data_IF_794141414182
#
_entry.id   IF_794141414182
#
_cell.length_a   1.000
_cell.length_b   1.000
_cell.length_c   1.000
_cell.angle_alpha   90.00
_cell.angle_beta   90.00
_cell.angle_gamma   90.00
#
_symmetry.space_group_name_H-M   'P 1'
#
loop_
_entity.id
_entity.type
_entity.pdbx_description
1 polymer ?
#
# COMPACT_ATOMS: atom_id res chain seq x y z
N UNK A 1 9.62 2.93 -30.02
CA UNK A 1 10.51 3.95 -29.91
C UNK A 1 11.25 3.97 -28.82
N UNK A 2 11.77 4.95 -27.92
CA UNK A 2 12.62 4.84 -26.72
C UNK A 2 11.67 5.39 -26.35
N UNK A 3 11.80 5.36 -24.76
CA UNK A 3 10.60 5.83 -23.61
C UNK A 3 10.17 7.65 -23.56
N UNK A 4 9.33 7.29 -23.62
CA UNK A 4 8.84 9.27 -23.93
C UNK A 4 8.94 9.60 -22.02
N UNK A 5 9.42 10.88 -21.99
CA UNK A 5 9.58 11.58 -20.83
C UNK A 5 8.09 11.51 -19.65
N UNK A 6 7.36 11.34 -20.53
CA UNK A 6 5.98 10.67 -19.60
C UNK A 6 5.84 9.34 -18.98
N UNK A 7 6.48 8.44 -20.02
CA UNK A 7 6.64 6.80 -19.56
C UNK A 7 7.90 7.15 -18.27
N UNK A 8 9.34 7.98 -18.12
CA UNK A 8 9.87 8.44 -17.32
C UNK A 8 9.44 8.62 -16.18
N UNK A 9 8.23 9.74 -16.34
CA UNK A 9 7.55 10.60 -15.13
C UNK A 9 6.56 9.25 -14.42
N UNK A 10 5.83 8.39 -15.02
CA UNK A 10 5.00 7.30 -14.55
C UNK A 10 5.89 6.19 -13.79
N UNK A 11 7.17 5.75 -14.47
CA UNK A 11 8.06 4.99 -14.04
C UNK A 11 8.30 5.33 -12.83
N UNK A 12 8.58 6.88 -12.69
CA UNK A 12 9.50 7.68 -11.07
C UNK A 12 8.03 7.63 -10.20
N UNK A 13 6.82 7.66 -10.26
CA UNK A 13 5.96 7.88 -9.70
C UNK A 13 5.60 6.59 -8.99
N UNK A 14 5.61 5.47 -9.66
CA UNK A 14 5.85 3.63 -9.50
C UNK A 14 6.85 3.63 -8.43
N UNK A 15 8.31 3.42 -8.66
CA UNK A 15 9.33 3.40 -8.08
C UNK A 15 8.92 4.18 -6.41
N UNK A 16 8.85 5.30 -6.21
CA UNK A 16 8.46 5.96 -5.40
C UNK A 16 7.28 5.50 -4.46
N UNK A 17 6.55 4.80 -5.05
CA UNK A 17 5.31 4.04 -4.22
C UNK A 17 5.41 2.78 -3.83
N UNK A 18 6.85 2.09 -4.49
CA UNK A 18 7.31 0.96 -4.60
C UNK A 18 8.17 0.81 -3.31
N UNK A 19 9.08 2.19 -3.15
CA UNK A 19 10.00 2.09 -2.06
C UNK A 19 8.86 2.29 -0.22
N UNK A 20 7.22 2.69 -0.76
CA UNK A 20 6.86 2.48 0.73
C UNK A 20 6.57 1.16 1.00
N UNK A 21 6.38 0.20 0.75
CA UNK A 21 6.26 -0.87 0.66
C UNK A 21 7.56 -2.21 0.96
N UNK A 22 8.40 -1.35 0.42
CA UNK A 22 10.05 -1.99 0.39
C UNK A 22 9.99 -1.79 2.01
N UNK A 23 10.59 -0.35 2.24
CA UNK A 23 10.39 0.39 4.02
C UNK A 23 9.96 -0.58 5.03
N UNK A 24 8.46 -0.56 4.82
CA UNK A 24 7.53 -1.35 5.64
C UNK A 24 8.15 -2.61 6.00
N UNK A 25 8.15 -3.46 4.51
CA UNK A 25 8.97 -4.39 4.48
C UNK A 25 9.86 -5.01 5.32
N UNK A 26 11.31 -4.19 4.68
CA UNK A 26 12.49 -4.45 5.71
C UNK A 26 12.14 -4.06 7.58
N UNK A 27 11.72 -3.48 7.64
CA UNK A 27 11.20 -3.05 9.10
C UNK A 27 10.57 -3.90 9.84
N UNK A 28 9.48 -4.66 9.27
CA UNK A 28 9.02 -5.93 9.58
C UNK A 28 9.78 -7.03 9.89
N UNK A 29 10.81 -7.44 8.53
CA UNK A 29 11.53 -8.91 8.37
C UNK A 29 12.50 -8.36 9.31
N UNK A 30 13.01 -7.33 9.75
CA UNK A 30 14.30 -7.20 11.08
C UNK A 30 13.66 -7.17 12.28
N UNK A 31 12.64 -6.98 12.74
CA UNK A 31 11.79 -7.34 13.85
C UNK A 31 12.05 -8.52 14.82
N UNK A 32 12.61 -8.28 15.78
CA UNK A 32 12.41 -9.51 16.57
C UNK A 32 11.46 -10.07 17.82
N UNK A 33 10.78 -8.10 17.57
CA UNK A 33 9.90 -8.52 18.91
C UNK A 33 8.62 -8.30 17.95
N UNK A 34 7.33 -8.69 18.50
CA UNK A 34 5.97 -8.28 18.41
C UNK A 34 5.97 -6.97 17.49
N UNK A 35 5.97 -7.15 16.29
CA UNK A 35 5.60 -5.62 15.49
C UNK A 35 4.57 -5.86 14.74
N UNK A 36 3.49 -5.74 15.65
CA UNK A 36 2.08 -6.22 14.81
C UNK A 36 1.26 -5.00 14.82
N UNK A 37 1.56 -3.78 15.65
CA UNK A 37 1.39 -2.38 15.96
C UNK A 37 2.10 -1.48 14.90
N UNK A 38 3.60 -2.00 14.50
CA UNK A 38 4.48 -0.94 13.47
C UNK A 38 3.47 -2.07 12.24
N UNK A 39 2.84 -3.00 11.96
CA UNK A 39 2.43 -3.89 10.73
C UNK A 39 0.98 -3.03 10.41
N UNK A 40 0.49 -2.54 11.27
CA UNK A 40 -0.75 -1.92 11.17
C UNK A 40 -0.74 -0.71 10.85
N UNK A 41 0.19 0.16 11.22
CA UNK A 41 0.57 1.17 11.29
C UNK A 41 1.11 1.44 9.19
N UNK A 42 1.95 0.56 9.18
CA UNK A 42 2.76 0.43 7.47
C UNK A 42 1.32 0.03 6.56
N UNK A 43 0.35 -0.83 7.33
CA UNK A 43 -0.70 -1.35 6.23
C UNK A 43 -2.15 0.03 5.85
N UNK A 44 -1.99 0.65 7.19
CA UNK A 44 -2.97 2.42 7.08
C UNK A 44 -1.99 3.02 6.31
N UNK A 45 -1.04 3.32 6.20
CA UNK A 45 0.44 4.05 5.27
C UNK A 45 0.45 4.11 4.00
N UNK A 46 0.05 2.63 3.62
CA UNK A 46 -0.11 2.14 2.39
C UNK A 46 -1.33 1.89 2.07
N UNK A 47 -2.56 1.71 2.47
CA UNK A 47 -3.47 2.47 2.00
C UNK A 47 -4.04 3.89 1.53
N UNK A 48 -3.83 4.57 2.86
CA UNK A 48 -4.14 6.31 2.30
C UNK A 48 -3.21 6.55 1.39
N UNK A 49 -1.85 6.00 1.06
CA UNK A 49 -0.79 6.55 -0.04
C UNK A 49 -1.47 5.71 -2.10
N UNK A 50 -2.04 4.55 -1.67
CA UNK A 50 -2.62 3.80 -2.32
C UNK A 50 -3.79 4.57 -3.62
N UNK A 51 -4.90 4.60 -2.41
CA UNK A 51 -5.99 5.58 -2.23
C UNK A 51 -5.88 7.16 -2.64
N UNK A 52 -4.87 8.01 -2.12
CA UNK A 52 -4.51 9.11 -3.10
C UNK A 52 -3.94 8.97 -4.11
N UNK A 53 -3.66 8.11 -4.58
CA UNK A 53 -3.01 7.93 -6.36
C UNK A 53 -4.47 7.63 -7.12
N UNK A 54 -4.95 6.49 -5.96
CA UNK A 54 -6.24 6.42 -7.52
C UNK A 54 -7.37 7.33 -6.99
N UNK A 55 -7.23 8.28 -6.75
CA UNK A 55 -8.50 9.25 -6.67
C UNK A 55 -8.06 10.63 -7.09
N UNK A 56 -6.46 10.83 -7.49
CA UNK A 56 -5.71 12.31 -7.62
C UNK A 56 -6.41 12.38 -8.89
N UNK A 57 -6.87 13.16 -9.68
CA UNK A 57 -7.16 13.56 -10.96
C UNK A 57 -5.80 13.80 -11.62
N UNK A 58 -5.33 13.15 -12.49
CA UNK A 58 -4.23 13.25 -13.33
C UNK A 58 -4.31 12.54 -14.88
N UNK A 59 -3.27 13.08 -15.53
CA UNK A 59 -3.19 12.69 -17.20
C UNK A 59 -2.99 10.79 -17.03
N UNK A 60 -2.46 10.41 -15.74
CA UNK A 60 -2.06 9.19 -16.15
C UNK A 60 -3.10 8.13 -15.74
N UNK A 61 -4.20 8.06 -16.09
CA UNK A 61 -4.95 7.01 -16.13
C UNK A 61 -4.85 5.54 -15.85
N UNK A 62 -4.07 5.06 -16.66
CA UNK A 62 -3.08 4.03 -16.27
C UNK A 62 -2.56 3.48 -14.97
N UNK A 63 -1.76 4.36 -14.80
CA UNK A 63 -1.12 4.47 -12.75
C UNK A 63 -2.39 4.26 -12.00
N UNK A 64 -3.25 5.42 -12.74
CA UNK A 64 -4.87 5.04 -11.61
C UNK A 64 -5.26 3.60 -11.35
N UNK A 65 -5.58 2.97 -12.19
CA UNK A 65 -6.13 1.89 -12.95
C UNK A 65 -4.73 0.79 -12.23
N UNK A 66 -3.72 0.83 -12.30
CA UNK A 66 -3.25 0.11 -11.65
C UNK A 66 -3.18 0.22 -10.02
N UNK A 67 -2.78 1.67 -9.67
CA UNK A 67 -3.19 1.75 -7.85
C UNK A 67 -4.95 1.12 -7.31
N UNK A 68 -5.97 1.56 -8.04
CA UNK A 68 -6.98 0.44 -7.88
C UNK A 68 -6.84 -0.65 -8.35
N UNK A 69 -6.57 -1.25 -8.59
CA UNK A 69 -6.36 -2.81 -8.37
C UNK A 69 -5.45 -3.31 -7.35
N UNK A 70 -4.32 -2.59 -7.09
CA UNK A 70 -3.60 -2.58 -6.10
C UNK A 70 -4.39 -2.66 -4.35
N UNK A 71 -5.42 -1.18 -4.68
CA UNK A 71 -5.91 -0.82 -3.51
C UNK A 71 -7.35 -2.07 -3.25
N UNK A 72 -7.72 -2.52 -4.42
CA UNK A 72 -8.80 -3.74 -4.06
C UNK A 72 -8.00 -4.95 -3.50
N UNK A 73 -6.83 -5.52 -4.23
CA UNK A 73 -6.10 -6.07 -3.38
C UNK A 73 -5.82 -6.47 -2.08
N UNK A 74 -5.50 -4.87 -1.55
CA UNK A 74 -5.29 -4.52 -0.22
C UNK A 74 -6.24 -4.85 0.73
N UNK A 75 -7.39 -4.11 0.16
CA UNK A 75 -8.98 -4.18 0.91
C UNK A 75 -9.40 -6.07 0.88
N UNK A 76 -8.46 -6.86 -0.14
CA UNK A 76 -9.04 -8.18 -0.49
C UNK A 76 -8.23 -8.92 0.89
N UNK A 77 -7.06 -8.68 1.82
CA UNK A 77 -6.36 -9.52 2.42
C UNK A 77 -6.67 -8.39 4.27
N UNK A 78 -7.02 -7.29 3.78
CA UNK A 78 -6.61 -6.55 4.94
C UNK A 78 -8.06 -5.61 5.18
N UNK A 79 -8.97 -5.22 4.36
CA UNK A 79 -10.45 -4.85 4.74
C UNK A 79 -10.78 -5.36 6.09
N UNK A 80 -11.12 -3.71 7.07
CA UNK A 80 -11.57 -4.11 8.74
C UNK A 80 -13.40 -3.94 8.55
N UNK A 81 -13.60 -3.60 7.78
CA UNK A 81 -15.10 -3.72 7.82
C UNK A 81 -15.63 -4.82 6.36
N UNK A 82 -14.99 -5.49 6.54
CA UNK A 82 -16.21 -6.60 5.15
C UNK A 82 -15.88 -7.88 5.89
N UNK A 83 -17.24 -8.58 6.52
CA UNK A 83 -17.06 -9.71 6.73
C UNK A 83 -16.50 -10.92 6.14
N UNK A 84 -16.08 -10.79 4.80
CA UNK A 84 -15.68 -11.52 4.07
C UNK A 84 -13.96 -11.66 4.04
N UNK A 85 -13.34 -11.12 4.70
CA UNK A 85 -11.87 -11.39 5.26
C UNK A 85 -11.46 -11.63 6.52
N UNK A 86 -11.37 -12.62 6.69
CA UNK A 86 -10.64 -13.21 8.14
C UNK A 86 -8.98 -12.59 8.28
N UNK A 87 -8.88 -11.10 8.64
CA UNK A 87 -7.85 -10.30 9.03
C UNK A 87 -7.59 -11.02 10.80
N UNK A 88 -6.59 -11.01 10.60
CA UNK A 88 -6.43 -11.71 11.84
C UNK A 88 -6.65 -10.43 13.17
N UNK A 89 -7.35 -10.46 13.96
CA UNK A 89 -7.71 -9.15 14.59
C UNK A 89 -6.79 -9.23 15.82
N UNK A 90 -5.74 -9.99 15.98
CA UNK A 90 -4.55 -9.77 16.77
C UNK A 90 -3.73 -9.05 16.42
N UNK A 91 -3.74 -8.39 15.32
CA UNK A 91 -2.33 -7.51 14.47
C UNK A 91 -3.64 -6.11 15.37
N UNK A 92 -5.05 -5.71 15.37
CA UNK A 92 -5.66 -4.77 15.43
C UNK A 92 -5.65 -4.68 16.83
N UNK A 93 -5.57 -5.44 17.74
CA UNK A 93 -5.35 -5.66 19.25
C UNK A 93 -4.01 -5.02 19.79
N UNK A 94 -3.14 -5.65 19.04
CA UNK A 94 -1.54 -4.98 19.32
C UNK A 94 -0.80 -3.79 18.67
N UNK A 95 -2.68 -2.91 18.20
CA UNK A 95 -1.85 -1.84 17.90
C UNK A 95 -2.18 -0.67 18.64
N UNK A 96 -2.89 -1.55 19.66
CA UNK A 96 -3.57 -0.34 20.82
C UNK A 96 -2.88 -0.58 22.02
N UNK A 97 -1.89 -1.20 21.83
CA UNK A 97 -0.91 -1.31 23.23
C UNK A 97 0.99 -1.12 22.67
#
# INVERSE_FOLDING_TARGET
>A
GPPSRADWEAVNKLVQFLIIFYKATIELSASTSPCSHKLYHAIVTMTKNILMLSTTAGPDALLRTKASSMLGKLEKYWSLFDDKVDMNRLVMVAAVF
#
